data_IF_580761374410
#
_entry.id   IF_580761374410
#
_cell.length_a   1.000
_cell.length_b   1.000
_cell.length_c   1.000
_cell.angle_alpha   90.00
_cell.angle_beta   90.00
_cell.angle_gamma   90.00
#
_symmetry.space_group_name_H-M   'P 1'
#
loop_
_entity.id
_entity.type
_entity.pdbx_description
1 polymer ?
#
# COMPACT_ATOMS: atom_id res chain seq x y z
N UNK A 1 39.89 -37.86 -23.33
CA UNK A 1 38.60 -37.97 -23.75
C UNK A 1 38.14 -38.51 -22.85
N UNK A 2 36.80 -37.98 -22.26
CA UNK A 2 35.75 -38.53 -21.41
C UNK A 2 35.35 -37.89 -20.30
N UNK A 3 34.97 -36.28 -19.98
CA UNK A 3 33.46 -36.44 -19.97
C UNK A 3 33.22 -36.36 -18.48
N UNK A 4 33.32 -35.02 -17.49
CA UNK A 4 32.52 -34.78 -16.54
C UNK A 4 30.95 -34.74 -16.53
N UNK A 5 30.35 -35.29 -15.20
CA UNK A 5 29.03 -34.97 -15.10
C UNK A 5 29.28 -34.07 -14.04
N UNK A 6 28.71 -32.67 -14.25
CA UNK A 6 28.66 -31.44 -13.35
C UNK A 6 27.19 -32.47 -12.45
N UNK A 7 27.25 -32.99 -11.25
CA UNK A 7 26.19 -32.94 -10.73
C UNK A 7 25.32 -31.64 -10.41
N UNK A 8 24.41 -31.53 -10.86
CA UNK A 8 23.82 -29.90 -10.36
C UNK A 8 23.05 -30.13 -8.97
N UNK A 9 23.39 -29.14 -7.96
CA UNK A 9 22.70 -28.23 -6.95
C UNK A 9 21.80 -27.63 -7.53
N UNK A 10 20.93 -28.24 -7.52
CA UNK A 10 19.55 -28.00 -7.15
C UNK A 10 18.84 -27.20 -6.02
N UNK A 11 19.18 -26.09 -5.48
CA UNK A 11 19.18 -25.24 -4.40
C UNK A 11 17.23 -25.04 -4.47
N UNK A 12 16.08 -25.75 -4.37
CA UNK A 12 15.10 -25.26 -3.64
C UNK A 12 14.58 -23.99 -3.34
N UNK A 13 14.67 -23.03 -4.00
CA UNK A 13 14.35 -21.70 -3.67
C UNK A 13 12.64 -22.03 -2.87
N UNK A 14 12.25 -21.99 -1.62
CA UNK A 14 11.45 -21.78 -1.41
C UNK A 14 10.54 -20.56 -1.38
N UNK A 15 10.14 -20.17 -2.39
CA UNK A 15 9.65 -18.92 -2.40
C UNK A 15 8.75 -19.11 -0.95
N UNK A 16 8.57 -18.54 0.20
CA UNK A 16 7.72 -18.38 1.01
C UNK A 16 6.86 -17.38 0.56
N UNK A 17 5.50 -17.48 -0.49
CA UNK A 17 4.76 -16.14 -0.70
C UNK A 17 3.15 -16.35 0.18
N UNK A 18 3.67 -16.51 1.23
CA UNK A 18 2.89 -16.49 2.01
C UNK A 18 2.78 -14.78 2.88
N UNK A 19 2.03 -14.16 1.99
CA UNK A 19 1.91 -12.67 2.84
C UNK A 19 1.03 -12.86 3.70
N UNK A 20 1.61 -12.84 4.99
CA UNK A 20 0.90 -12.85 6.51
C UNK A 20 -0.34 -11.41 6.33
N UNK A 21 -1.37 -11.64 6.17
CA UNK A 21 -2.48 -11.13 6.12
C UNK A 21 -2.58 -9.98 7.10
N UNK A 22 -1.70 -8.57 7.01
CA UNK A 22 -1.63 -7.86 8.04
C UNK A 22 -2.51 -7.26 8.39
N UNK A 23 -2.95 -7.07 9.46
CA UNK A 23 -4.34 -6.27 9.87
C UNK A 23 -4.40 -4.58 8.86
N UNK A 24 -5.67 -4.77 8.98
CA UNK A 24 -5.75 -3.48 7.69
C UNK A 24 -6.29 -2.42 8.89
N UNK A 25 -5.33 -1.46 8.93
CA UNK A 25 -5.22 -0.40 8.89
C UNK A 25 -6.10 0.61 8.56
N UNK A 26 -6.67 1.62 9.42
CA UNK A 26 -7.49 2.98 8.99
C UNK A 26 -5.99 3.99 8.77
N UNK A 27 -7.07 4.86 7.84
CA UNK A 27 -6.28 6.16 7.46
C UNK A 27 -5.93 6.81 8.58
N UNK A 28 -6.20 7.17 9.76
CA UNK A 28 -5.84 7.68 10.81
C UNK A 28 -4.44 7.21 11.30
N UNK A 29 -4.40 5.86 11.64
CA UNK A 29 -3.40 5.14 11.82
C UNK A 29 -2.00 5.56 11.19
N UNK A 30 -2.36 5.44 9.77
CA UNK A 30 -1.34 5.74 9.00
C UNK A 30 -1.20 6.98 8.63
N UNK A 31 -2.01 7.97 9.49
CA UNK A 31 -1.53 9.61 9.36
C UNK A 31 -0.55 9.90 10.68
N UNK A 32 -0.80 9.15 11.69
CA UNK A 32 -0.12 8.75 13.19
C UNK A 32 1.46 8.22 12.78
N UNK A 33 1.13 6.78 11.98
CA UNK A 33 2.47 6.09 11.76
C UNK A 33 3.54 6.15 10.46
N UNK A 34 4.18 7.06 10.68
CA UNK A 34 4.75 7.99 9.41
C UNK A 34 5.84 6.64 8.58
N UNK A 35 6.31 6.01 9.90
CA UNK A 35 7.31 5.39 8.88
C UNK A 35 6.33 3.85 8.67
N UNK A 36 5.82 3.30 9.16
CA UNK A 36 4.80 2.27 8.92
C UNK A 36 4.30 2.65 7.27
N UNK A 37 3.42 4.20 7.40
CA UNK A 37 2.92 4.63 6.12
C UNK A 37 4.48 4.58 4.56
N UNK A 38 5.28 5.34 5.26
CA UNK A 38 6.69 5.20 4.39
C UNK A 38 6.54 4.02 3.31
N UNK A 39 7.20 2.76 4.76
CA UNK A 39 6.95 1.42 4.13
C UNK A 39 6.20 0.83 3.23
N UNK A 40 5.13 0.65 3.68
CA UNK A 40 4.34 0.60 2.87
C UNK A 40 3.58 1.05 1.57
N UNK A 41 4.18 2.36 1.61
CA UNK A 41 3.91 2.95 0.42
C UNK A 41 4.96 2.74 -0.86
N UNK A 42 6.24 2.26 0.07
CA UNK A 42 7.12 2.16 -1.09
C UNK A 42 6.99 0.28 -1.81
N UNK A 43 6.41 -0.73 -0.70
CA UNK A 43 5.80 -1.53 -1.38
C UNK A 43 4.55 -1.61 -2.16
N UNK A 44 3.84 -0.75 -2.25
CA UNK A 44 3.02 -0.63 -2.74
C UNK A 44 3.28 -0.48 -4.40
N UNK A 45 3.73 0.76 -4.64
CA UNK A 45 4.63 0.62 -5.69
C UNK A 45 5.58 -0.42 -6.85
N UNK A 46 5.97 -1.16 -5.83
CA UNK A 46 6.78 -2.38 -6.86
C UNK A 46 5.62 -3.12 -7.19
N UNK A 47 4.73 -3.37 -7.09
CA UNK A 47 3.45 -4.04 -6.99
C UNK A 47 2.00 -3.28 -7.69
N UNK A 48 2.38 -2.53 -9.13
CA UNK A 48 0.91 -2.34 -9.48
C UNK A 48 -0.51 -2.77 -10.26
N UNK A 49 -0.19 -4.17 -9.68
CA UNK A 49 -1.40 -5.60 -9.45
C UNK A 49 -1.97 -5.10 -8.55
N UNK A 50 -2.37 -6.73 -7.68
CA UNK A 50 -2.68 -6.91 -6.52
C UNK A 50 -2.57 -6.17 -4.97
N UNK A 51 -1.62 -5.90 -5.21
CA UNK A 51 -0.91 -5.28 -4.09
C UNK A 51 -1.04 -3.50 -3.90
N UNK A 52 -1.32 -3.20 -5.34
CA UNK A 52 -1.76 -1.47 -4.82
C UNK A 52 -3.24 -1.27 -4.59
N UNK A 53 -3.95 -2.14 -5.01
CA UNK A 53 -5.50 -2.16 -4.73
C UNK A 53 -5.66 -2.36 -3.09
N UNK A 54 -4.60 -3.14 -2.55
CA UNK A 54 -4.90 -3.70 -1.19
C UNK A 54 -5.85 -2.51 -0.48
N UNK A 55 -6.80 -2.72 1.09
CA UNK A 55 -7.24 -1.93 1.75
C UNK A 55 -6.03 -1.12 2.24
N UNK A 56 -4.99 -2.06 2.77
CA UNK A 56 -3.58 -0.89 3.16
C UNK A 56 -3.02 0.11 2.47
N UNK A 57 -3.07 -0.33 0.92
CA UNK A 57 -2.02 0.03 0.29
C UNK A 57 -3.28 1.83 -0.31
N UNK A 58 -4.85 1.47 -0.16
CA UNK A 58 -5.64 2.71 -0.20
C UNK A 58 -5.49 3.52 1.15
N UNK A 59 -5.09 2.92 2.00
CA UNK A 59 -5.46 3.77 3.78
C UNK A 59 -4.25 4.32 3.82
N UNK A 60 -3.08 4.06 3.14
CA UNK A 60 -1.47 4.27 3.24
C UNK A 60 -1.63 5.58 2.83
N UNK A 61 -2.08 5.43 1.00
CA UNK A 61 -2.26 6.34 0.03
C UNK A 61 -3.12 7.94 0.19
N UNK A 62 -4.21 7.73 1.06
CA UNK A 62 -5.11 8.65 1.24
C UNK A 62 -4.79 9.21 2.39
N UNK A 63 -3.93 8.76 3.39
CA UNK A 63 -3.50 9.29 4.38
C UNK A 63 -2.40 10.36 3.46
N UNK A 64 -0.86 9.72 3.15
CA UNK A 64 -0.22 10.75 2.70
C UNK A 64 -0.71 12.16 1.67
N UNK A 65 -2.11 11.49 1.01
CA UNK A 65 -2.70 12.67 0.37
C UNK A 65 -3.43 13.77 1.23
N UNK A 66 -4.15 12.89 2.41
CA UNK A 66 -4.73 14.00 2.97
C UNK A 66 -3.50 15.01 3.43
N UNK A 67 -2.53 14.63 4.14
CA UNK A 67 -1.17 15.35 4.88
C UNK A 67 -1.16 15.99 3.48
N UNK A 68 -0.73 15.83 2.46
CA UNK A 68 -0.05 17.11 1.07
C UNK A 68 -1.37 17.79 0.74
N UNK A 69 -2.84 17.63 0.98
CA UNK A 69 -3.85 18.72 1.20
C UNK A 69 -3.80 19.85 2.36
N UNK A 70 -3.58 18.96 3.81
CA UNK A 70 -3.61 19.71 4.67
C UNK A 70 -2.25 20.59 4.60
N UNK A 71 -1.02 20.30 4.51
CA UNK A 71 -0.16 21.43 4.43
C UNK A 71 0.19 22.36 3.11
N UNK A 72 -1.05 22.50 1.80
CA UNK A 72 -1.45 22.80 1.08
C UNK A 72 -2.40 24.04 1.88
N UNK A 73 -3.11 23.88 2.41
CA UNK A 73 -3.65 24.79 2.83
C UNK A 73 -5.53 24.57 2.90
N UNK A 74 -5.57 23.12 2.39
CA UNK A 74 -6.92 23.01 1.84
C UNK A 74 -8.23 22.52 2.77
N UNK A 75 -9.21 23.57 2.98
CA UNK A 75 -9.89 22.88 3.75
C UNK A 75 -10.74 21.77 3.84
N UNK A 76 -11.12 21.27 4.59
CA UNK A 76 -12.14 20.35 4.33
C UNK A 76 -13.68 21.16 4.19
N UNK A 77 -13.94 20.60 2.72
CA UNK A 77 -15.33 21.53 2.40
C UNK A 77 -16.52 20.37 3.30
N UNK A 78 -17.87 21.04 3.90
CA UNK A 78 -18.35 20.65 4.19
C UNK A 78 -19.47 19.47 3.15
N UNK A 79 -20.44 18.35 3.44
CA UNK A 79 -20.97 17.42 1.87
C UNK A 79 -22.20 19.04 1.30
N UNK A 80 -22.15 19.57 0.56
CA UNK A 80 -23.34 19.69 -0.04
C UNK A 80 -24.28 18.49 -0.21
N UNK A 81 -25.59 18.83 0.75
CA UNK A 81 -26.75 18.11 0.55
C UNK A 81 -27.80 18.96 -0.77
N UNK A 82 -27.76 18.20 -1.97
CA UNK A 82 -28.27 18.59 -2.94
C UNK A 82 -29.84 18.98 -2.72
N UNK A 83 -30.62 17.74 -1.51
CA UNK A 83 -31.86 17.67 -1.79
C UNK A 83 -32.76 19.19 -0.92
N UNK A 84 -31.65 19.48 -0.62
CA UNK A 84 -32.37 20.73 0.04
C UNK A 84 -32.51 22.26 -0.88
N UNK A 85 -31.97 21.79 -1.95
CA UNK A 85 -31.83 23.39 -3.00
C UNK A 85 -33.12 23.10 -3.72
N UNK A 86 -34.33 22.31 -3.82
CA UNK A 86 -35.18 22.56 -4.59
C UNK A 86 -36.75 23.42 -3.81
N UNK A 87 -36.90 23.93 -3.67
CA UNK A 87 -38.16 24.89 -3.45
C UNK A 87 -37.79 26.60 -4.22
#
# INVERSE_FOLDING_TARGET
MKRVPALLLITASILTGCERQESIQTVDWYKANTSERLKLLERCKTSPGELSISANCINASSAANAITLELRGYKHREPINFSSQGK
#
